data_IF_597454501194
#
_entry.id   IF_597454501194
#
_cell.length_a   1.000
_cell.length_b   1.000
_cell.length_c   1.000
_cell.angle_alpha   90.00
_cell.angle_beta   90.00
_cell.angle_gamma   90.00
#
_symmetry.space_group_name_H-M   'P 1'
#
loop_
_entity.id
_entity.type
_entity.pdbx_description
1 polymer ?
#
# COMPACT_ATOMS: atom_id res chain seq x y z
N UNK A 1 40.82 -5.30 -49.36
CA UNK A 1 39.20 -5.39 -48.58
C UNK A 1 38.52 -3.32 -48.45
N UNK A 2 37.40 -3.38 -49.15
CA UNK A 2 37.22 -2.25 -48.54
C UNK A 2 36.36 -1.85 -47.02
N UNK A 3 36.73 -1.36 -46.46
CA UNK A 3 36.10 -0.38 -45.47
C UNK A 3 34.85 -0.58 -45.20
N UNK A 4 33.94 -0.83 -44.87
CA UNK A 4 32.16 -0.64 -44.28
C UNK A 4 32.24 0.65 -44.03
N UNK A 5 31.21 1.14 -44.51
CA UNK A 5 31.25 2.53 -43.73
C UNK A 5 30.29 2.71 -42.28
N UNK A 6 31.06 3.19 -41.53
CA UNK A 6 30.20 3.45 -40.07
C UNK A 6 29.07 4.29 -39.91
N UNK A 7 27.95 3.00 -39.99
CA UNK A 7 26.65 3.74 -40.00
C UNK A 7 26.69 4.57 -38.52
N UNK A 8 26.56 5.91 -39.04
CA UNK A 8 26.62 7.18 -38.16
C UNK A 8 25.05 6.70 -37.07
N UNK A 9 24.61 6.23 -36.32
CA UNK A 9 23.81 6.49 -35.36
C UNK A 9 22.90 7.52 -35.31
N UNK A 10 21.63 7.74 -35.37
CA UNK A 10 21.07 8.58 -35.40
C UNK A 10 21.41 9.14 -33.78
N UNK A 11 21.36 10.58 -33.39
CA UNK A 11 21.38 11.13 -32.37
C UNK A 11 20.18 10.13 -31.65
N UNK A 12 20.42 9.37 -30.64
CA UNK A 12 19.42 9.22 -29.45
C UNK A 12 18.86 10.30 -28.83
N UNK A 13 17.36 10.35 -29.34
CA UNK A 13 16.77 11.39 -28.70
C UNK A 13 16.31 10.65 -27.12
N UNK A 14 16.79 11.90 -25.85
CA UNK A 14 16.52 11.78 -24.60
C UNK A 14 14.91 10.86 -24.57
N UNK A 15 15.13 9.54 -23.71
CA UNK A 15 13.48 9.38 -23.33
C UNK A 15 13.28 9.93 -21.82
N UNK A 16 12.39 11.03 -22.63
CA UNK A 16 11.72 11.90 -21.38
C UNK A 16 10.56 12.52 -22.08
N UNK A 17 9.62 12.74 -20.77
CA UNK A 17 8.29 13.19 -21.44
C UNK A 17 7.96 14.14 -22.41
N UNK A 18 8.60 15.31 -22.43
CA UNK A 18 8.57 16.34 -23.45
C UNK A 18 9.40 15.91 -24.73
N UNK A 19 9.75 14.19 -24.93
CA UNK A 19 10.15 14.61 -26.33
C UNK A 19 9.76 13.13 -26.63
N UNK A 20 8.35 12.54 -25.75
CA UNK A 20 7.87 11.26 -26.20
C UNK A 20 6.28 11.23 -26.00
N UNK A 21 6.21 12.56 -25.72
CA UNK A 21 4.17 12.63 -25.63
C UNK A 21 3.78 13.95 -26.72
N UNK A 22 3.97 13.52 -27.63
CA UNK A 22 3.37 14.42 -28.78
C UNK A 22 2.46 13.47 -30.24
N UNK A 23 2.11 13.96 -31.08
CA UNK A 23 1.13 12.97 -32.33
C UNK A 23 0.70 13.91 -32.66
N UNK A 24 -0.35 13.47 -33.73
CA UNK A 24 -1.26 13.46 -34.45
C UNK A 24 -2.67 13.73 -33.32
N UNK A 25 -3.66 15.48 -33.63
CA UNK A 25 -4.59 15.67 -32.46
C UNK A 25 -3.84 15.85 -31.03
N UNK A 26 -2.96 15.62 -30.80
CA UNK A 26 -2.76 16.40 -29.35
C UNK A 26 -2.54 14.43 -28.29
N UNK A 27 -2.22 13.27 -29.43
CA UNK A 27 -2.57 11.82 -28.79
C UNK A 27 -1.65 12.04 -27.56
N UNK A 28 -0.68 12.40 -27.41
CA UNK A 28 0.49 12.42 -26.23
C UNK A 28 -0.03 12.65 -25.03
N UNK A 29 -1.56 13.52 -24.86
CA UNK A 29 -2.25 14.09 -24.01
C UNK A 29 -2.87 13.26 -22.81
N UNK A 30 -3.89 12.57 -23.57
CA UNK A 30 -4.58 11.57 -22.43
C UNK A 30 -3.94 10.09 -22.03
N UNK A 31 -2.85 9.31 -22.48
CA UNK A 31 -1.67 8.86 -22.22
C UNK A 31 -1.42 9.39 -20.92
N UNK A 32 -0.65 10.78 -20.91
CA UNK A 32 -0.02 10.93 -20.07
C UNK A 32 -0.69 12.02 -18.47
N UNK A 33 -1.91 12.65 -19.27
CA UNK A 33 -2.83 12.61 -17.92
C UNK A 33 -3.43 11.65 -17.39
N UNK A 34 -3.70 10.43 -18.14
CA UNK A 34 -4.21 8.89 -17.83
C UNK A 34 -2.81 8.38 -16.24
N UNK A 35 -1.41 8.47 -17.16
CA UNK A 35 -0.58 8.14 -15.85
C UNK A 35 -0.46 8.83 -14.29
N UNK A 36 -0.47 10.42 -14.54
CA UNK A 36 -0.59 11.13 -13.53
C UNK A 36 -1.92 10.67 -13.06
N UNK A 37 -2.97 10.44 -13.08
CA UNK A 37 -4.07 9.98 -12.54
C UNK A 37 -4.06 8.52 -11.86
N UNK A 38 -3.36 7.43 -12.49
CA UNK A 38 -2.97 5.76 -12.11
C UNK A 38 -1.94 6.38 -11.04
N UNK A 39 -1.06 7.22 -11.02
CA UNK A 39 0.23 7.30 -9.69
C UNK A 39 -0.68 8.16 -8.35
N UNK A 40 -1.71 9.04 -8.59
CA UNK A 40 -2.51 9.20 -7.84
C UNK A 40 -3.44 7.92 -6.75
N UNK A 41 -3.95 6.98 -7.78
CA UNK A 41 -4.33 5.93 -7.16
C UNK A 41 -3.51 4.95 -6.61
N UNK A 42 -2.74 4.60 -6.88
CA UNK A 42 -1.18 4.08 -6.43
C UNK A 42 -0.87 4.33 -4.94
N UNK A 43 -1.46 5.82 -4.91
CA UNK A 43 -0.50 6.24 -3.24
C UNK A 43 -1.61 6.74 -2.97
N UNK A 44 -2.75 6.47 -2.77
CA UNK A 44 -4.00 5.91 -2.08
C UNK A 44 -4.41 4.90 -1.39
N UNK A 45 -4.13 4.03 -2.33
CA UNK A 45 -3.73 2.46 -2.32
C UNK A 45 -2.94 2.10 -1.35
N UNK A 46 -1.58 2.54 -1.56
CA UNK A 46 -0.41 2.37 -0.41
C UNK A 46 -0.81 2.98 1.12
N UNK A 47 -1.40 4.02 0.72
CA UNK A 47 -1.53 4.41 2.53
C UNK A 47 -2.97 4.11 2.77
N UNK A 48 -4.02 3.16 2.50
CA UNK A 48 -4.66 2.68 2.61
C UNK A 48 -4.06 1.04 3.43
N UNK A 49 -2.93 0.46 2.80
CA UNK A 49 -2.27 -0.61 2.88
C UNK A 49 -1.85 -0.43 4.14
N UNK A 50 -0.70 1.06 4.86
CA UNK A 50 -0.09 1.22 5.85
C UNK A 50 -1.43 1.68 6.62
N UNK A 51 -2.27 2.26 6.29
CA UNK A 51 -3.38 2.55 7.58
C UNK A 51 -3.87 0.73 8.18
N UNK A 52 -3.97 0.01 7.28
CA UNK A 52 -4.64 -1.26 7.45
C UNK A 52 -3.57 -1.96 8.31
N UNK A 53 -2.39 -2.22 7.78
CA UNK A 53 -1.11 -2.90 8.82
C UNK A 53 -0.86 -2.33 9.64
N UNK A 54 -0.78 -1.26 9.90
CA UNK A 54 -0.84 -0.65 11.45
C UNK A 54 -1.98 -0.72 12.35
N UNK A 55 -3.13 -0.83 11.92
CA UNK A 55 -4.32 -1.50 12.65
C UNK A 55 -4.64 -2.80 13.03
N UNK A 56 -3.94 -3.78 12.03
CA UNK A 56 -3.59 -4.92 12.22
C UNK A 56 -2.66 -5.33 13.58
N UNK A 57 -1.31 -4.69 13.43
CA UNK A 57 -0.49 -4.69 15.09
C UNK A 57 -1.21 -4.23 15.67
N UNK A 58 -1.48 -3.19 15.83
CA UNK A 58 -2.47 -2.38 16.83
C UNK A 58 -3.18 -3.33 17.66
N UNK A 59 -4.27 -4.37 16.83
CA UNK A 59 -5.18 -5.03 17.31
C UNK A 59 -4.13 -6.14 17.95
N UNK A 60 -3.32 -6.85 17.12
CA UNK A 60 -2.55 -7.69 17.91
C UNK A 60 -1.86 -7.71 18.67
N UNK A 61 -1.46 -6.85 19.24
CA UNK A 61 -0.98 -6.06 20.17
C UNK A 61 -1.60 -6.21 21.22
N UNK A 62 -2.97 -5.68 21.48
CA UNK A 62 -3.75 -5.40 22.25
C UNK A 62 -4.09 -7.04 23.05
N UNK A 63 -4.56 -7.64 22.29
CA UNK A 63 -5.03 -9.32 22.32
C UNK A 63 -3.78 -9.93 22.80
N UNK A 64 -2.19 -9.38 22.86
CA UNK A 64 -1.46 -10.24 23.27
C UNK A 64 -1.33 -9.61 24.82
N UNK A 65 -1.76 -8.10 25.37
CA UNK A 65 -1.26 -7.49 26.68
C UNK A 65 -2.50 -8.37 27.30
N UNK A 66 -3.62 -8.18 26.07
CA UNK A 66 -4.59 -8.72 27.08
C UNK A 66 -4.56 -10.47 27.72
N UNK A 67 -3.93 -10.62 26.96
CA UNK A 67 -3.41 -12.62 27.11
C UNK A 67 -2.50 -12.40 28.61
N UNK A 68 -1.58 -11.94 28.36
CA UNK A 68 0.21 -11.59 29.41
C UNK A 68 -0.98 -11.28 30.73
N UNK A 69 -1.96 -10.65 31.09
CA UNK A 69 -2.91 -9.89 32.45
C UNK A 69 -3.46 -11.60 32.14
N UNK A 70 -3.81 -12.52 31.86
CA UNK A 70 -5.00 -13.76 32.52
C UNK A 70 -3.41 -14.78 33.26
N UNK A 71 -4.35 -15.02 34.37
CA UNK A 71 -3.46 -16.07 35.37
C UNK A 71 -2.73 -17.17 34.63
N UNK A 72 -1.51 -17.50 34.80
CA UNK A 72 -1.12 -18.74 33.87
C UNK A 72 -0.24 -19.23 35.04
N UNK A 73 -0.77 -20.48 35.63
CA UNK A 73 0.26 -21.33 36.72
C UNK A 73 -0.01 -21.05 37.81
N UNK A 74 -1.52 -20.19 38.11
CA UNK A 74 -1.57 -19.46 39.54
C UNK A 74 -1.44 -20.83 40.79
N UNK A 75 -1.68 -21.92 40.30
CA UNK A 75 -1.26 -23.24 41.12
C UNK A 75 -0.36 -23.91 41.69
N UNK A 76 0.93 -23.24 40.68
CA UNK A 76 2.05 -23.87 40.33
C UNK A 76 3.35 -22.61 41.27
N UNK A 77 4.53 -23.77 41.88
CA UNK A 77 5.34 -23.09 42.63
C UNK A 77 6.29 -23.68 41.79
N UNK A 78 7.87 -23.49 42.31
CA UNK A 78 9.02 -23.97 42.66
C UNK A 78 9.51 -23.13 41.06
N UNK A 79 10.17 -23.34 40.19
CA UNK A 79 11.25 -23.62 39.19
C UNK A 79 10.18 -23.25 37.63
N UNK A 80 9.21 -24.17 37.95
CA UNK A 80 8.35 -24.04 36.63
C UNK A 80 7.04 -22.73 36.65
N UNK A 81 6.90 -22.65 38.42
CA UNK A 81 6.52 -21.04 38.55
C UNK A 81 6.89 -19.80 37.84
N UNK A 82 8.22 -20.10 37.92
CA UNK A 82 9.16 -18.42 37.49
C UNK A 82 9.26 -18.77 36.18
N UNK A 83 9.28 -19.88 35.81
CA UNK A 83 9.33 -19.90 34.26
C UNK A 83 7.79 -19.76 33.01
N UNK A 84 7.27 -19.61 33.63
CA UNK A 84 5.39 -19.72 33.62
C UNK A 84 5.87 -17.78 33.80
N UNK A 85 5.77 -17.34 34.66
CA UNK A 85 5.75 -15.77 35.10
C UNK A 85 6.84 -15.14 34.00
N UNK A 86 8.00 -15.70 33.16
CA UNK A 86 8.39 -15.62 31.99
C UNK A 86 7.96 -15.23 31.18
N UNK A 87 7.25 -16.61 30.76
CA UNK A 87 6.22 -16.57 29.33
C UNK A 87 5.48 -15.18 29.33
N UNK A 88 4.65 -15.15 30.61
CA UNK A 88 3.78 -14.00 30.24
C UNK A 88 4.75 -12.65 30.58
N UNK A 89 5.79 -12.39 31.17
CA UNK A 89 6.41 -11.10 30.84
C UNK A 89 7.08 -10.95 30.00
N UNK A 90 7.21 -11.90 29.06
CA UNK A 90 7.70 -12.01 27.55
C UNK A 90 6.98 -11.70 26.69
N UNK A 91 5.35 -12.43 26.70
CA UNK A 91 4.40 -12.06 26.38
C UNK A 91 3.95 -10.93 25.92
N UNK A 92 4.29 -9.80 26.99
CA UNK A 92 3.81 -8.68 27.29
C UNK A 92 4.77 -7.18 26.54
N UNK A 93 6.08 -7.90 26.38
CA UNK A 93 7.23 -7.34 25.99
C UNK A 93 6.77 -7.30 24.19
N UNK A 94 6.43 -8.44 23.84
CA UNK A 94 6.30 -8.58 22.83
C UNK A 94 4.83 -7.75 22.20
N UNK A 95 3.90 -7.81 23.28
CA UNK A 95 2.23 -6.40 23.00
C UNK A 95 3.27 -5.66 22.92
N UNK A 96 4.51 -4.72 23.41
CA UNK A 96 4.77 -3.81 24.02
C UNK A 96 5.26 -3.12 21.99
N UNK A 97 6.10 -4.30 21.75
CA UNK A 97 7.03 -4.20 21.04
C UNK A 97 5.87 -4.02 19.50
N UNK A 98 5.08 -4.83 19.26
CA UNK A 98 4.00 -4.38 18.00
C UNK A 98 3.60 -3.19 18.45
N UNK A 99 2.46 -3.15 19.66
CA UNK A 99 2.19 -1.21 19.57
C UNK A 99 2.91 -0.67 19.40
N UNK A 100 4.64 -0.26 19.92
CA UNK A 100 5.56 0.44 18.97
C UNK A 100 5.43 0.55 17.59
N UNK A 101 5.66 -0.76 17.00
CA UNK A 101 5.50 -0.60 15.23
C UNK A 101 3.90 -0.72 15.03
N UNK A 102 3.12 -0.92 15.25
CA UNK A 102 1.98 0.20 14.94
C UNK A 102 1.92 1.50 14.62
N UNK A 103 2.72 2.62 16.22
CA UNK A 103 2.71 3.92 16.09
C UNK A 103 3.87 3.87 15.04
N UNK A 104 5.16 3.33 15.17
CA UNK A 104 5.48 3.85 13.59
C UNK A 104 5.14 3.91 12.47
N UNK A 105 4.42 2.60 12.24
CA UNK A 105 3.82 2.79 11.14
C UNK A 105 3.18 3.86 10.29
N UNK A 106 2.25 4.51 11.74
CA UNK A 106 1.53 5.97 11.30
C UNK A 106 2.30 6.77 11.14
N UNK A 107 3.44 6.95 11.95
CA UNK A 107 3.96 8.51 12.26
C UNK A 107 5.16 8.63 11.04
N UNK A 108 5.47 7.15 10.63
CA UNK A 108 6.55 7.33 9.73
C UNK A 108 6.82 6.60 8.57
N UNK A 109 5.21 5.67 7.94
CA UNK A 109 4.69 5.75 6.66
C UNK A 109 3.83 6.66 6.46
N UNK A 110 2.66 6.19 7.11
CA UNK A 110 1.14 6.97 6.68
C UNK A 110 0.98 8.76 6.74
N UNK A 111 1.23 9.13 7.76
CA UNK A 111 1.46 10.71 7.78
C UNK A 111 2.20 11.25 6.58
N UNK A 112 3.77 10.77 6.56
CA UNK A 112 4.63 11.38 5.38
C UNK A 112 4.08 10.89 3.74
N UNK A 113 3.33 9.68 3.81
CA UNK A 113 2.85 9.73 2.56
C UNK A 113 1.93 10.60 2.01
N UNK A 114 0.81 10.39 3.51
CA UNK A 114 -0.22 11.32 3.24
C UNK A 114 0.08 12.93 3.49
N UNK A 115 0.94 13.57 3.80
CA UNK A 115 1.34 14.77 3.21
C UNK A 115 2.18 14.99 1.96
N UNK A 116 2.75 13.77 1.46
CA UNK A 116 4.07 14.47 0.20
C UNK A 116 2.60 14.13 -0.85
N UNK A 117 1.58 12.98 -0.88
CA UNK A 117 0.84 12.63 -1.79
C UNK A 117 -0.35 13.78 -2.09
N UNK A 118 -0.43 14.55 -0.92
CA UNK A 118 -1.23 16.41 -0.48
C UNK A 118 -0.74 17.30 -1.67
N UNK A 119 0.53 17.23 -1.47
CA UNK A 119 1.59 18.33 -2.15
C UNK A 119 1.47 17.87 -3.77
N UNK A 120 1.71 17.12 -4.15
CA UNK A 120 2.16 16.38 -5.52
C UNK A 120 0.75 16.49 -6.18
N UNK A 121 -0.71 16.23 -5.60
CA UNK A 121 -2.05 16.01 -6.15
C UNK A 121 -2.14 17.82 -6.41
N UNK A 122 -1.76 18.64 -5.57
CA UNK A 122 -1.91 20.48 -5.84
C UNK A 122 -0.87 20.38 -6.76
N UNK A 123 -0.24 20.66 -6.48
CA UNK A 123 0.89 20.53 -8.25
C UNK A 123 0.86 20.15 -9.81
N UNK A 124 0.15 19.04 -9.04
CA UNK A 124 -0.24 18.42 -10.89
C UNK A 124 -1.87 18.74 -10.99
N UNK A 125 -2.52 19.30 -10.44
CA UNK A 125 -3.89 20.02 -10.68
C UNK A 125 -3.96 21.35 -11.39
N UNK A 126 -2.58 22.12 -10.74
CA UNK A 126 -2.54 23.51 -11.52
C UNK A 126 -1.72 22.92 -12.93
N UNK A 127 -0.92 22.31 -13.21
CA UNK A 127 -0.54 22.26 -14.44
C UNK A 127 -1.79 21.22 -15.31
N UNK A 128 -2.41 20.33 -14.87
CA UNK A 128 -3.33 19.90 -15.44
C UNK A 128 -4.26 20.66 -15.76
N UNK A 129 -4.78 21.77 -14.74
CA UNK A 129 -6.09 22.66 -15.56
C UNK A 129 -5.52 23.76 -16.82
N UNK A 130 -4.49 24.26 -16.26
CA UNK A 130 -3.59 25.11 -17.58
C UNK A 130 -3.97 24.62 -18.41
N UNK A 131 -3.19 23.28 -18.94
CA UNK A 131 -2.81 22.51 -20.27
C UNK A 131 -4.73 22.02 -20.40
N UNK A 132 -5.21 21.42 -19.62
CA UNK A 132 -6.80 21.46 -20.29
C UNK A 132 -7.58 22.08 -20.96
N UNK A 133 -7.33 23.82 -20.61
CA UNK A 133 -8.03 24.64 -20.79
C UNK A 133 -7.30 25.29 -22.14
N UNK A 134 -6.16 25.19 -22.11
CA UNK A 134 -5.58 26.05 -23.52
C UNK A 134 -5.84 24.38 -24.38
N UNK A 135 -5.78 23.58 -24.15
CA UNK A 135 -6.22 22.48 -24.86
C UNK A 135 -7.52 22.64 -25.50
N UNK A 136 -8.44 23.13 -24.87
CA UNK A 136 -9.97 23.16 -24.98
C UNK A 136 -10.09 24.53 -26.41
N UNK A 137 -9.31 25.06 -25.96
CA UNK A 137 -9.35 26.61 -26.80
C UNK A 137 -8.77 26.61 -28.05
N UNK A 138 -7.54 25.50 -27.87
CA UNK A 138 -6.96 24.99 -29.53
C UNK A 138 -8.22 24.25 -30.19
N UNK A 139 -8.63 23.33 -29.28
CA UNK A 139 -9.73 22.43 -29.66
C UNK A 139 -10.55 23.48 -31.17
N UNK A 140 -11.40 24.06 -30.00
CA UNK A 140 -12.18 24.81 -30.37
C UNK A 140 -11.69 26.08 -31.67
N UNK A 141 -10.65 26.74 -31.93
CA UNK A 141 -9.79 27.33 -32.86
C UNK A 141 -9.90 26.78 -33.94
N UNK A 142 -9.42 25.35 -33.85
CA UNK A 142 -9.33 24.49 -34.96
C UNK A 142 -10.68 23.67 -35.46
N UNK A 143 -11.73 23.87 -34.89
CA UNK A 143 -13.53 23.73 -35.56
C UNK A 143 -13.11 25.13 -36.34
N UNK A 144 -12.95 25.52 -35.39
CA UNK A 144 -13.34 27.36 -36.22
C UNK A 144 -12.90 27.55 -37.76
N UNK A 145 -11.17 26.93 -37.97
CA UNK A 145 -10.57 27.22 -39.10
C UNK A 145 -11.22 25.77 -39.81
N UNK A 146 -11.39 24.45 -39.68
CA UNK A 146 -12.17 23.67 -40.76
C UNK A 146 -13.45 24.35 -41.27
N UNK A 147 -14.24 25.33 -40.39
CA UNK A 147 -15.25 25.44 -40.71
C UNK A 147 -15.50 26.51 -41.90
N UNK A 148 -14.24 27.55 -41.49
CA UNK A 148 -14.25 28.70 -42.41
C UNK A 148 -13.37 28.83 -44.01
N UNK A 149 -12.38 27.24 -43.82
CA UNK A 149 -11.71 26.61 -44.41
C UNK A 149 -12.90 26.10 -45.54
N UNK A 150 -13.83 25.29 -45.44
CA UNK A 150 -15.07 24.68 -45.95
C UNK A 150 -15.48 25.21 -46.56
N UNK A 151 -16.73 26.75 -45.57
CA UNK A 151 -16.90 27.74 -46.72
C UNK A 151 -16.04 28.17 -47.68
N UNK A 152 -15.05 28.96 -47.66
CA UNK A 152 -14.42 29.26 -48.41
C UNK A 152 -14.20 28.60 -49.57
N UNK A 153 -13.71 27.03 -49.43
CA UNK A 153 -13.44 25.89 -50.94
C UNK A 153 -14.76 25.82 -51.26
N UNK A 154 -16.29 25.75 -50.72
CA UNK A 154 -17.30 25.71 -50.85
C UNK A 154 -17.60 26.49 -52.30
N UNK A 155 -17.17 28.31 -51.78
CA UNK A 155 -17.14 29.48 -52.72
C UNK A 155 -16.56 29.33 -53.99
N UNK A 156 -15.02 28.92 -53.79
CA UNK A 156 -14.18 28.59 -54.83
C UNK A 156 -14.54 27.49 -56.02
N UNK A 157 -15.52 26.76 -55.58
CA UNK A 157 -15.73 25.73 -56.27
C UNK A 157 -17.34 26.38 -57.05
N UNK A 158 -18.43 27.68 -56.46
CA UNK A 158 -19.30 28.14 -57.08
C UNK A 158 -18.60 28.44 -58.02
N UNK A 159 -17.59 29.36 -57.83
CA UNK A 159 -16.70 30.03 -58.69
C UNK A 159 -16.83 29.59 -59.84
N UNK A 160 -15.65 28.56 -59.89
CA UNK A 160 -15.48 27.41 -61.05
C UNK A 160 -16.53 27.16 -61.76
N UNK A 161 -17.55 26.55 -61.24
CA UNK A 161 -19.02 26.12 -61.85
C UNK A 161 -19.58 27.45 -62.59
N UNK A 162 -19.74 28.67 -62.53
CA UNK A 162 -19.84 29.41 -62.85
C UNK A 162 -19.15 30.13 -64.04
N UNK A 163 -17.80 30.11 -63.91
CA UNK A 163 -16.97 30.15 -64.67
C UNK A 163 -17.04 29.14 -65.69
N UNK A 164 -17.17 28.07 -65.44
CA UNK A 164 -17.69 26.81 -66.86
C UNK A 164 -18.77 26.96 -67.70
N UNK A 165 -19.90 27.39 -66.74
CA UNK A 165 -21.24 27.72 -66.99
C UNK A 165 -21.46 28.84 -68.37
N UNK A 166 -21.05 29.89 -67.68
CA UNK A 166 -20.48 31.10 -68.71
C UNK A 166 -19.81 30.81 -70.00
N UNK A 167 -19.54 29.70 -70.49
CA UNK A 167 -19.19 29.31 -71.69
C UNK A 167 -20.40 28.60 -72.56
N UNK A 168 -21.16 28.11 -72.31
CA UNK A 168 -22.49 27.20 -72.78
C UNK A 168 -23.80 27.97 -72.61
N UNK A 169 -23.92 29.53 -71.82
CA UNK A 169 -25.20 30.01 -72.07
C UNK A 169 -25.06 31.29 -72.48
N UNK A 170 -26.16 31.76 -73.03
CA UNK A 170 -26.34 32.89 -74.13
C UNK A 170 -27.56 34.43 -73.57
N UNK A 171 -27.62 35.02 -73.63
CA UNK A 171 -28.63 35.96 -73.25
C UNK A 171 -29.14 36.30 -72.37
N UNK A 172 -30.15 35.94 -71.69
CA UNK A 172 -30.96 36.35 -69.96
C UNK A 172 -29.91 35.54 -68.94
N UNK A 173 -29.95 34.37 -69.50
CA UNK A 173 -29.38 33.28 -68.57
C UNK A 173 -27.37 33.80 -68.13
N UNK A 174 -26.75 34.17 -69.42
CA UNK A 174 -25.37 35.08 -69.31
C UNK A 174 -25.93 35.97 -68.26
N UNK A 175 -26.54 37.05 -68.53
CA UNK A 175 -26.77 38.16 -67.23
C UNK A 175 -26.71 37.59 -66.32
N UNK A 176 -27.91 36.11 -65.75
CA UNK A 176 -28.22 36.12 -64.04
C UNK A 176 -26.66 34.99 -63.95
N UNK A 177 -26.03 34.25 -64.68
CA UNK A 177 -25.09 33.65 -64.39
C UNK A 177 -23.97 34.92 -63.98
N UNK A 178 -23.49 35.68 -64.74
CA UNK A 178 -22.53 36.92 -64.11
C UNK A 178 -23.11 37.35 -63.02
N UNK A 179 -24.14 38.15 -62.45
CA UNK A 179 -24.44 38.45 -61.69
C UNK A 179 -24.48 37.54 -60.74
N UNK A 180 -24.39 35.66 -60.50
CA UNK A 180 -24.39 35.51 -59.57
C UNK A 180 -22.58 34.94 -59.29
N UNK A 181 -21.87 34.91 -60.57
CA UNK A 181 -20.66 34.82 -60.19
C UNK A 181 -20.15 36.32 -59.36
N UNK A 182 -20.39 37.22 -59.50
CA UNK A 182 -19.64 38.78 -59.13
C UNK A 182 -20.42 38.99 -57.51
N UNK A 183 -21.70 38.37 -57.28
CA UNK A 183 -21.89 38.11 -55.96
C UNK A 183 -20.73 37.02 -55.28
N UNK A 184 -20.37 35.45 -55.85
CA UNK A 184 -20.01 34.72 -54.92
C UNK A 184 -18.44 35.21 -54.79
N UNK A 185 -17.99 35.93 -55.98
CA UNK A 185 -16.76 36.44 -56.09
C UNK A 185 -16.58 37.47 -54.39
N UNK A 186 -17.49 38.34 -54.50
CA UNK A 186 -17.65 38.90 -53.02
C UNK A 186 -17.33 38.29 -51.82
N UNK A 187 -18.69 37.40 -51.69
CA UNK A 187 -18.82 36.46 -50.69
C UNK A 187 -17.32 35.63 -50.22
N UNK A 188 -16.58 34.96 -51.54
CA UNK A 188 -15.45 34.34 -51.53
C UNK A 188 -14.41 35.46 -50.97
N UNK A 189 -14.15 36.75 -51.18
CA UNK A 189 -13.28 37.57 -50.65
C UNK A 189 -13.03 37.38 -49.06
N UNK A 190 -14.88 37.27 -48.77
CA UNK A 190 -14.87 37.84 -47.31
C UNK A 190 -14.49 36.14 -46.78
N UNK A 191 -15.04 34.91 -46.68
CA UNK A 191 -14.96 33.95 -46.40
C UNK A 191 -13.42 33.51 -46.28
N UNK A 192 -12.76 34.28 -47.28
CA UNK A 192 -10.81 33.98 -47.70
C UNK A 192 -10.43 34.56 -46.44
N UNK A 193 -10.91 35.98 -46.17
CA UNK A 193 -10.70 36.90 -45.22
C UNK A 193 -10.66 36.11 -43.90
N UNK A 194 -12.28 35.53 -43.80
CA UNK A 194 -12.03 35.21 -42.42
C UNK A 194 -11.70 33.59 -41.94
N UNK A 195 -11.19 33.04 -43.13
CA UNK A 195 -10.20 31.56 -43.17
C UNK A 195 -8.98 32.37 -42.65
N UNK A 196 -8.39 32.77 -43.07
CA UNK A 196 -6.84 33.80 -43.44
C UNK A 196 -6.84 33.91 -41.57
N UNK A 197 -7.84 34.95 -41.05
CA UNK A 197 -7.87 35.20 -40.13
C UNK A 197 -7.83 34.12 -38.70
N UNK A 198 -8.83 32.88 -39.24
CA UNK A 198 -9.03 32.37 -38.18
C UNK A 198 -7.52 31.31 -38.04
N UNK A 199 -6.79 31.22 -39.77
CA UNK A 199 -5.49 30.24 -39.40
C UNK A 199 -4.71 31.42 -38.47
N UNK A 200 -4.11 32.39 -38.51
CA UNK A 200 -3.38 33.15 -38.01
C UNK A 200 -3.78 33.06 -36.65
N UNK A 201 -4.86 32.84 -35.90
CA UNK A 201 -5.21 33.38 -34.43
C UNK A 201 -4.93 31.19 -33.88
N UNK A 202 -5.36 30.29 -34.66
CA UNK A 202 -4.67 29.19 -34.72
C UNK A 202 -3.20 28.83 -34.22
N UNK A 203 -2.71 29.41 -35.37
CA UNK A 203 -1.04 29.85 -34.88
C UNK A 203 -0.36 30.24 -33.86
N UNK A 204 -1.42 30.97 -33.57
CA UNK A 204 -0.62 31.49 -32.29
C UNK A 204 -0.68 30.88 -31.16
N UNK A 205 -2.17 30.36 -30.97
CA UNK A 205 -2.35 29.17 -30.04
C UNK A 205 -1.29 28.22 -30.10
N UNK A 206 -1.47 27.32 -31.23
CA UNK A 206 -0.70 26.31 -31.43
C UNK A 206 0.87 26.59 -31.23
N UNK A 207 1.75 27.14 -31.18
CA UNK A 207 2.82 28.02 -30.56
C UNK A 207 2.82 27.93 -29.14
N UNK A 208 2.21 28.50 -28.59
CA UNK A 208 1.67 28.79 -27.33
C UNK A 208 1.51 27.53 -26.90
N UNK A 209 0.58 26.24 -27.16
CA UNK A 209 0.47 25.13 -26.77
C UNK A 209 2.01 24.63 -26.49
N UNK A 210 2.47 24.48 -27.85
CA UNK A 210 3.58 23.61 -28.21
C UNK A 210 4.51 23.96 -26.86
N UNK A 211 4.70 25.31 -26.48
CA UNK A 211 5.64 26.06 -25.31
C UNK A 211 5.05 25.08 -24.16
N UNK A 212 3.87 25.70 -23.57
CA UNK A 212 3.02 24.84 -22.43
C UNK A 212 3.51 23.60 -22.38
N UNK A 213 2.57 23.02 -23.71
CA UNK A 213 2.77 21.37 -23.31
C UNK A 213 4.49 20.77 -22.81
N UNK A 214 5.13 20.82 -23.59
CA UNK A 214 6.35 20.47 -23.30
C UNK A 214 6.86 21.45 -21.75
N UNK A 215 6.68 22.41 -21.08
CA UNK A 215 7.26 22.54 -20.05
C UNK A 215 5.89 21.73 -19.52
N UNK A 216 4.76 21.49 -19.80
CA UNK A 216 3.83 20.64 -18.86
C UNK A 216 4.48 18.96 -18.42
N UNK A 217 4.70 18.18 -19.95
CA UNK A 217 5.74 17.27 -19.56
C UNK A 217 6.82 17.39 -18.72
N UNK A 218 8.31 17.90 -18.68
CA UNK A 218 8.91 18.39 -18.00
C UNK A 218 8.83 18.56 -16.79
N UNK A 219 7.81 18.96 -15.98
CA UNK A 219 6.51 19.39 -14.49
C UNK A 219 6.24 17.67 -14.22
N UNK A 220 5.68 17.00 -15.27
CA UNK A 220 4.62 15.79 -14.81
C UNK A 220 5.79 14.55 -14.61
N UNK A 221 6.81 14.98 -15.30
CA UNK A 221 7.89 13.63 -15.11
C UNK A 221 8.46 14.59 -14.06
N UNK A 222 8.89 15.37 -13.95
CA UNK A 222 9.68 16.21 -12.61
C UNK A 222 9.11 15.30 -11.16
N UNK A 223 7.12 15.32 -11.03
CA UNK A 223 6.34 15.10 -10.15
C UNK A 223 6.16 13.44 -10.13
N UNK A 224 6.47 12.68 -11.35
CA UNK A 224 6.66 11.22 -11.28
C UNK A 224 7.73 10.82 -10.71
N UNK A 225 8.72 11.08 -10.86
CA UNK A 225 10.32 10.93 -10.51
C UNK A 225 10.52 11.20 -9.37
N UNK A 226 9.74 11.84 -8.27
CA UNK A 226 9.25 13.00 -7.05
C UNK A 226 8.51 11.44 -6.70
N UNK A 227 7.95 11.19 -7.16
CA UNK A 227 6.74 10.12 -6.65
C UNK A 227 7.81 8.53 -6.51
N UNK A 228 8.02 8.44 -7.39
CA UNK A 228 8.67 6.91 -7.46
C UNK A 228 9.95 7.15 -6.50
N UNK A 229 10.33 7.85 -6.33
CA UNK A 229 11.72 7.59 -5.54
C UNK A 229 11.42 7.62 -3.95
N UNK A 230 10.11 9.07 -3.55
CA UNK A 230 9.45 8.58 -2.05
C UNK A 230 8.71 7.10 -1.85
N UNK A 231 8.32 6.81 -2.92
CA UNK A 231 7.27 6.04 -2.97
C UNK A 231 8.42 4.42 -2.40
N UNK A 232 9.73 4.24 -3.36
CA UNK A 232 10.45 3.19 -3.18
C UNK A 232 11.54 3.45 -1.29
N UNK A 233 11.74 4.87 -1.11
CA UNK A 233 12.01 5.32 0.32
C UNK A 233 11.35 4.73 1.32
N UNK A 234 9.71 5.11 1.04
CA UNK A 234 8.11 4.67 1.99
C UNK A 234 8.96 2.84 2.43
N UNK A 235 8.62 2.09 0.89
CA UNK A 235 7.99 0.52 0.77
C UNK A 235 10.05 0.46 1.68
N UNK A 236 11.09 0.68 1.45
CA UNK A 236 12.39 0.56 1.88
C UNK A 236 12.46 0.19 3.75
N UNK A 237 11.36 1.69 4.37
CA UNK A 237 11.22 2.15 5.62
C UNK A 237 9.81 1.17 6.23
N UNK A 238 9.06 0.56 5.72
CA UNK A 238 8.26 -0.66 5.59
C UNK A 238 8.70 -1.59 6.54
N UNK A 239 9.64 -2.09 5.11
CA UNK A 239 10.34 -3.62 5.12
C UNK A 239 11.37 -3.43 6.75
N UNK A 240 12.08 -2.41 6.90
CA UNK A 240 12.93 -2.25 8.07
C UNK A 240 11.86 -2.39 9.27
N UNK A 241 11.11 -1.32 9.56
CA UNK A 241 10.17 -1.24 10.56
C UNK A 241 9.47 -2.70 10.80
N UNK A 242 8.63 -3.80 10.03
CA UNK A 242 8.31 -4.84 9.95
C UNK A 242 9.49 -5.76 10.27
N UNK A 243 10.95 -5.85 9.89
CA UNK A 243 11.73 -6.56 10.48
C UNK A 243 12.69 -6.64 11.86
N UNK A 244 11.50 -5.36 12.01
CA UNK A 244 12.29 -4.69 13.65
C UNK A 244 11.32 -5.34 14.52
N UNK A 245 10.64 -6.07 14.44
CA UNK A 245 9.55 -6.63 15.33
C UNK A 245 9.41 -8.11 15.49
N UNK A 246 10.42 -8.32 13.91
CA UNK A 246 10.75 -10.30 13.94
C UNK A 246 12.03 -10.10 14.89
N UNK A 247 13.04 -9.41 14.79
CA UNK A 247 14.27 -9.04 16.22
C UNK A 247 13.62 -9.40 17.17
N UNK A 248 12.72 -8.68 17.55
CA UNK A 248 12.32 -8.74 18.93
C UNK A 248 11.45 -9.84 19.31
N UNK A 249 10.58 -10.04 18.85
CA UNK A 249 9.67 -11.43 18.50
C UNK A 249 10.86 -13.10 18.96
N UNK A 250 11.69 -12.82 18.65
CA UNK A 250 12.99 -14.03 18.67
C UNK A 250 13.67 -13.97 19.66
N UNK A 251 14.07 -12.64 20.46
CA UNK A 251 14.91 -12.50 21.28
C UNK A 251 13.81 -12.92 22.79
N UNK A 252 12.29 -12.35 22.70
CA UNK A 252 11.69 -12.81 23.45
C UNK A 252 11.75 -14.32 23.82
N UNK A 253 11.24 -14.79 22.06
CA UNK A 253 11.84 -16.44 22.51
C UNK A 253 12.45 -17.13 23.11
N UNK A 254 14.01 -16.57 23.33
CA UNK A 254 14.81 -16.96 23.88
C UNK A 254 15.08 -16.93 24.70
N UNK A 255 14.47 -15.95 25.97
CA UNK A 255 14.50 -15.38 27.29
C UNK A 255 13.40 -16.75 27.50
N UNK A 256 12.37 -17.12 26.87
CA UNK A 256 11.57 -18.03 27.65
C UNK A 256 12.38 -19.30 27.04
N UNK A 257 12.71 -20.16 26.20
CA UNK A 257 13.98 -21.12 26.35
C UNK A 257 14.98 -21.10 27.47
N UNK A 258 15.43 -19.90 27.86
CA UNK A 258 16.13 -20.04 28.42
C UNK A 258 15.78 -20.31 29.56
N UNK A 259 14.61 -19.76 29.91
CA UNK A 259 13.78 -19.95 31.69
C UNK A 259 13.42 -21.28 31.51
N UNK A 260 13.38 -21.78 30.54
CA UNK A 260 12.56 -23.78 30.73
C UNK A 260 14.30 -24.11 30.82
N UNK A 261 15.36 -24.02 30.19
CA UNK A 261 16.85 -24.61 30.59
C UNK A 261 16.96 -24.54 32.45
N UNK A 262 16.72 -23.53 32.97
CA UNK A 262 16.47 -23.26 34.12
C UNK A 262 15.30 -23.97 35.13
N UNK A 263 14.66 -24.63 34.72
CA UNK A 263 13.33 -25.23 35.32
C UNK A 263 14.24 -27.00 35.42
N UNK A 264 14.01 -26.97 36.43
CA UNK A 264 14.59 -28.18 37.46
C UNK A 264 13.23 -29.04 38.21
N UNK A 265 13.20 -29.66 37.42
CA UNK A 265 11.98 -30.83 37.75
C UNK A 265 11.76 -31.58 39.11
N UNK A 266 13.46 -32.71 39.31
CA UNK A 266 13.85 -32.76 40.49
C UNK A 266 13.11 -32.09 41.74
N UNK A 267 13.54 -30.95 41.75
CA UNK A 267 13.86 -29.26 42.51
C UNK A 267 12.17 -29.89 42.90
N UNK A 268 11.41 -29.34 41.82
CA UNK A 268 10.17 -28.90 42.12
C UNK A 268 9.23 -29.85 42.81
N UNK A 269 9.57 -31.59 42.44
CA UNK A 269 8.99 -32.65 43.21
C UNK A 269 9.67 -32.55 44.49
N UNK A 270 10.36 -32.16 44.41
CA UNK A 270 11.51 -32.68 46.15
C UNK A 270 10.84 -31.38 46.71
N UNK A 271 10.46 -29.65 46.48
CA UNK A 271 10.10 -29.17 47.30
C UNK A 271 8.35 -29.02 47.37
N UNK A 272 7.52 -29.70 46.62
CA UNK A 272 6.15 -29.96 46.86
C UNK A 272 6.40 -31.10 48.53
N UNK A 273 6.68 -32.64 48.03
CA UNK A 273 7.17 -33.51 48.90
C UNK A 273 7.30 -33.31 50.48
N UNK A 274 8.22 -31.93 50.39
CA UNK A 274 8.80 -30.99 51.78
C UNK A 274 7.36 -30.57 52.16
N UNK A 275 6.90 -29.91 51.21
CA UNK A 275 6.07 -28.27 51.91
C UNK A 275 4.80 -29.27 51.93
N UNK A 276 4.25 -30.29 51.18
CA UNK A 276 3.20 -30.79 51.16
C UNK A 276 2.91 -32.56 51.95
N UNK A 277 4.12 -33.02 52.14
CA UNK A 277 3.98 -34.62 51.96
C UNK A 277 3.20 -34.65 53.73
N UNK A 278 2.69 -36.11 53.57
CA UNK A 278 2.12 -36.22 54.96
C UNK A 278 2.54 -37.24 56.10
N UNK A 279 3.74 -37.35 55.43
CA UNK A 279 4.20 -38.44 56.21
C UNK A 279 4.43 -40.25 55.48
N UNK A 280 4.96 -40.85 55.94
CA UNK A 280 5.41 -42.65 55.49
C UNK A 280 4.71 -43.37 56.30
N UNK A 281 3.74 -42.95 56.84
CA UNK A 281 3.46 -43.81 57.77
C UNK A 281 1.91 -44.25 57.23
N UNK A 282 1.72 -45.87 56.82
CA UNK A 282 0.99 -46.20 55.86
C UNK A 282 0.05 -47.08 57.29
N UNK A 283 -1.29 -46.52 57.48
CA UNK A 283 -2.11 -46.91 58.86
C UNK A 283 -2.60 -48.37 58.24
N UNK A 284 -2.34 -49.34 59.40
CA UNK A 284 -2.94 -50.65 59.17
C UNK A 284 -4.53 -50.65 58.85
N UNK A 285 -5.02 -51.94 58.20
CA UNK A 285 -6.79 -52.22 58.26
C UNK A 285 -6.94 -52.49 59.44
N UNK A 286 -8.06 -51.91 60.13
CA UNK A 286 -8.72 -52.52 61.13
C UNK A 286 -9.03 -54.31 61.27
N UNK A 287 -8.95 -54.22 62.59
CA UNK A 287 -8.82 -55.78 62.87
C UNK A 287 -10.22 -56.22 63.34
N UNK A 288 -10.88 -56.89 63.14
CA UNK A 288 -12.28 -57.47 63.56
C UNK A 288 -12.17 -58.06 65.24
N UNK A 289 -12.54 -57.34 65.65
CA UNK A 289 -12.62 -57.03 67.28
C UNK A 289 -13.82 -57.86 67.92
N UNK A 290 -14.31 -59.65 68.42
CA UNK A 290 -15.40 -60.19 68.88
C UNK A 290 -15.62 -59.77 70.49
N UNK A 291 -16.79 -58.53 70.13
CA UNK A 291 -16.71 -58.78 71.95
C UNK A 291 -17.41 -59.11 73.02
N UNK A 292 -18.15 -60.16 71.92
CA UNK A 292 -18.70 -61.03 72.45
C UNK A 292 -17.70 -62.26 73.33
N UNK A 293 -16.50 -62.67 72.81
CA UNK A 293 -15.60 -63.41 73.13
C UNK A 293 -14.50 -63.23 74.33
N UNK A 294 -15.22 -61.86 74.39
CA UNK A 294 -14.09 -61.34 75.83
C UNK A 294 -12.30 -61.11 75.48
N UNK A 295 -12.57 -60.57 74.32
CA UNK A 295 -11.07 -60.64 73.55
C UNK A 295 -10.39 -59.44 73.78
N UNK A 296 -11.10 -58.27 74.74
CA UNK A 296 -10.39 -57.37 75.53
C UNK A 296 -9.77 -57.95 76.54
N UNK A 297 -8.43 -57.68 76.11
CA UNK A 297 -7.43 -57.86 76.94
C UNK A 297 -7.40 -56.46 78.17
N UNK A 298 -7.20 -56.75 79.60
CA UNK A 298 -7.12 -55.74 80.47
C UNK A 298 -6.09 -54.85 80.41
N UNK A 299 -5.15 -54.89 79.63
CA UNK A 299 -4.06 -53.93 79.04
C UNK A 299 -4.39 -52.81 78.13
N UNK A 300 -4.99 -51.96 78.96
CA UNK A 300 -5.73 -50.42 78.26
C UNK A 300 -5.07 -48.98 78.03
N UNK A 301 -3.77 -49.84 79.24
CA UNK A 301 -2.82 -48.95 79.69
C UNK A 301 -1.72 -48.45 79.01
N UNK A 302 -1.36 -49.24 78.18
CA UNK A 302 0.22 -49.01 77.54
C UNK A 302 0.10 -49.28 75.86
N UNK A 303 -0.97 -48.78 75.34
CA UNK A 303 -0.75 -48.94 73.91
C UNK A 303 -0.04 -47.93 73.34
N UNK A 304 1.43 -48.18 73.45
CA UNK A 304 2.01 -46.82 72.96
C UNK A 304 1.38 -46.75 70.82
N UNK A 305 1.18 -45.62 70.52
CA UNK A 305 0.43 -45.42 69.24
C UNK A 305 1.08 -45.96 68.00
N UNK A 306 2.33 -46.97 68.22
CA UNK A 306 3.29 -46.86 67.40
C UNK A 306 2.93 -48.58 66.62
N UNK A 307 2.01 -49.05 66.88
CA UNK A 307 2.50 -50.60 66.75
C UNK A 307 1.40 -50.68 65.59
N UNK A 308 0.79 -49.55 64.69
CA UNK A 308 -0.57 -50.06 63.83
C UNK A 308 0.46 -49.49 62.84
N UNK A 309 1.48 -48.91 61.98
CA UNK A 309 1.88 -48.17 60.76
C UNK A 309 2.93 -49.30 60.36
N UNK A 310 2.99 -49.62 59.24
CA UNK A 310 4.31 -50.09 58.47
C UNK A 310 4.63 -48.82 57.85
N UNK A 311 6.08 -48.54 57.40
CA UNK A 311 6.84 -47.65 57.24
C UNK A 311 6.68 -47.72 55.39
N UNK A 312 6.11 -46.97 54.22
CA UNK A 312 6.05 -47.08 53.24
C UNK A 312 7.42 -46.61 52.54
N UNK A 313 7.99 -47.81 52.07
CA UNK A 313 9.40 -48.36 51.26
C UNK A 313 9.12 -48.95 49.89
N UNK A 314 8.24 -48.14 49.06
CA UNK A 314 8.09 -48.61 47.77
C UNK A 314 9.63 -47.66 46.99
N UNK A 315 9.63 -48.45 45.56
CA UNK A 315 10.94 -48.27 44.59
C UNK A 315 9.87 -47.86 43.44
N UNK A 316 10.22 -46.40 42.91
CA UNK A 316 8.98 -45.98 42.08
C UNK A 316 9.95 -46.60 40.53
N UNK A 317 8.43 -46.83 40.30
CA UNK A 317 8.21 -47.83 39.62
C UNK A 317 8.45 -46.42 38.04
N UNK A 318 9.56 -46.21 37.06
CA UNK A 318 9.36 -45.50 36.07
C UNK A 318 8.64 -46.03 34.74
N UNK A 319 7.38 -46.01 34.47
CA UNK A 319 7.19 -46.51 33.16
C UNK A 319 8.04 -46.11 32.09
N UNK A 320 8.24 -46.82 31.10
CA UNK A 320 9.25 -46.38 29.99
C UNK A 320 8.21 -45.28 29.33
N UNK A 321 9.30 -44.43 28.72
CA UNK A 321 8.42 -43.40 27.71
C UNK A 321 8.15 -43.99 26.72
#
# INVERSE_FOLDING_TARGET
MPATPASEMAPSVSLSFANNFWGKEDAGVDPLLERMHNAKITSDELKSFYTQRAAIEEEYSRKLLNLARKPLGSSEAGTLRMSMDVVRGELESMGKSHQHIAQQMKGELEEPLSTFSGGIKERRKIIQNGIEKLLKTKTQQTHTVNKARDRYEQDCLKIKGYLAQGHMVMGQEERKNKAKLEKTQIQMSATSSEYEQAVKVLEETTARWNREWKAACDKFQDLEEERLDFTKSSLWSFANISSTVCVSDDASCEKIRLSLEDCDVEKDIASFIKDSGTGQEIPDPPKYINFCRGDINDNASDVSDDANYSVAQFQRTMNPA
#
